data_IF_972838035387
#
_entry.id   IF_972838035387
#
_cell.length_a   1.000
_cell.length_b   1.000
_cell.length_c   1.000
_cell.angle_alpha   90.00
_cell.angle_beta   90.00
_cell.angle_gamma   90.00
#
_symmetry.space_group_name_H-M   'P 1'
#
loop_
_entity.id
_entity.type
_entity.pdbx_description
1 polymer ?
#
# COMPACT_ATOMS: atom_id res chain seq x y z
N UNK A 1 5.18 -5.06 -19.41
CA UNK A 1 5.18 -6.09 -18.55
C UNK A 1 4.47 -5.79 -17.04
N UNK A 2 3.56 -6.46 -16.39
CA UNK A 2 3.09 -6.97 -15.38
C UNK A 2 3.11 -7.88 -14.48
N UNK A 3 4.03 -8.03 -13.33
CA UNK A 3 4.26 -9.04 -13.01
C UNK A 3 3.85 -9.26 -11.57
N UNK A 4 2.47 -9.36 -11.03
CA UNK A 4 1.27 -9.79 -10.17
C UNK A 4 1.86 -11.22 -9.53
N UNK A 5 3.52 -10.67 -8.57
CA UNK A 5 3.58 -11.97 -7.54
C UNK A 5 2.55 -12.29 -6.26
N UNK A 6 2.70 -13.18 -5.67
CA UNK A 6 1.54 -13.80 -5.00
C UNK A 6 2.60 -13.85 -3.61
N UNK A 7 3.82 -13.47 -3.74
CA UNK A 7 4.68 -13.37 -2.59
C UNK A 7 4.54 -11.43 -2.11
N UNK A 8 4.44 -11.31 -0.53
CA UNK A 8 4.49 -11.86 0.35
C UNK A 8 3.21 -12.47 0.80
N UNK A 9 2.56 -13.32 0.71
CA UNK A 9 1.24 -13.41 1.30
C UNK A 9 0.75 -15.12 2.06
N UNK A 10 0.12 -14.96 2.97
CA UNK A 10 -0.19 -16.79 3.24
C UNK A 10 -1.03 -17.56 2.39
N UNK A 11 -0.68 -18.72 2.33
CA UNK A 11 -0.34 -19.42 3.83
C UNK A 11 1.13 -19.28 3.70
N UNK A 12 2.22 -19.53 4.97
CA UNK A 12 3.48 -18.89 4.94
C UNK A 12 4.66 -20.48 4.54
N UNK A 13 4.48 -20.23 3.35
CA UNK A 13 5.14 -21.52 2.70
C UNK A 13 6.35 -20.74 1.99
N UNK A 14 7.61 -21.45 2.19
CA UNK A 14 8.85 -21.05 0.86
C UNK A 14 9.80 -22.52 1.39
N UNK A 15 10.52 -22.99 0.28
CA UNK A 15 11.52 -23.67 -0.32
C UNK A 15 12.47 -23.69 0.94
N UNK A 16 12.98 -25.42 1.54
CA UNK A 16 13.69 -25.20 2.92
C UNK A 16 14.99 -24.11 2.84
N UNK A 17 15.47 -24.36 1.32
CA UNK A 17 16.66 -23.66 1.25
C UNK A 17 16.83 -21.82 1.42
N UNK A 18 15.61 -21.29 1.56
CA UNK A 18 15.27 -20.26 1.98
C UNK A 18 14.98 -19.64 3.84
N UNK A 19 14.65 -20.86 4.57
CA UNK A 19 14.80 -20.60 5.73
C UNK A 19 15.62 -21.17 6.57
N UNK A 20 16.91 -21.71 5.55
CA UNK A 20 18.09 -22.47 6.47
C UNK A 20 18.95 -20.81 6.24
N UNK A 21 18.80 -19.93 5.48
CA UNK A 21 19.57 -18.80 5.19
C UNK A 21 18.79 -17.61 6.61
N UNK A 22 17.90 -17.91 7.39
CA UNK A 22 17.54 -17.62 8.83
C UNK A 22 17.80 -18.35 10.12
N UNK A 23 18.79 -19.07 10.28
CA UNK A 23 18.88 -19.91 11.79
C UNK A 23 18.95 -19.46 12.81
N UNK A 24 19.13 -17.97 13.11
CA UNK A 24 18.88 -17.50 14.31
C UNK A 24 17.79 -16.70 14.67
N UNK A 25 16.65 -16.47 13.58
CA UNK A 25 15.30 -16.37 13.77
C UNK A 25 14.54 -17.76 14.06
N UNK A 26 14.00 -17.78 15.56
CA UNK A 26 13.78 -18.76 16.75
C UNK A 26 11.96 -18.37 15.67
N UNK A 27 11.44 -17.70 15.36
CA UNK A 27 9.89 -17.49 15.26
C UNK A 27 10.13 -18.49 13.91
N UNK A 28 9.27 -19.77 13.80
CA UNK A 28 8.86 -20.20 12.13
C UNK A 28 8.24 -19.32 11.41
N UNK A 29 7.26 -19.09 11.64
CA UNK A 29 6.59 -17.73 11.19
C UNK A 29 7.24 -16.62 10.12
N UNK A 30 8.01 -16.20 11.81
CA UNK A 30 8.89 -14.68 10.78
C UNK A 30 10.17 -15.85 9.99
N UNK A 31 10.14 -16.28 10.14
CA UNK A 31 11.45 -17.09 9.79
C UNK A 31 11.20 -17.28 7.99
N UNK A 32 9.90 -18.27 7.84
CA UNK A 32 9.29 -18.60 6.95
C UNK A 32 8.74 -17.10 5.94
N UNK A 33 8.19 -15.90 6.28
CA UNK A 33 8.57 -14.69 5.68
C UNK A 33 9.57 -14.24 5.17
N UNK A 34 10.83 -13.87 5.83
CA UNK A 34 12.05 -13.46 5.83
C UNK A 34 12.46 -14.33 4.67
N UNK A 35 12.00 -15.68 4.41
CA UNK A 35 12.54 -16.80 3.38
C UNK A 35 11.47 -16.15 2.42
N UNK A 36 10.13 -16.04 2.58
CA UNK A 36 9.88 -15.48 1.26
C UNK A 36 9.87 -14.56 0.62
N UNK A 37 10.28 -13.41 1.27
CA UNK A 37 10.70 -12.32 1.19
C UNK A 37 11.71 -12.92 -0.18
N UNK A 38 13.39 -13.19 0.43
CA UNK A 38 14.30 -13.57 -0.35
C UNK A 38 14.02 -14.57 -1.29
N UNK A 39 13.00 -15.15 -1.88
CA UNK A 39 12.57 -15.84 -2.87
C UNK A 39 11.71 -14.61 -3.73
N UNK A 40 11.22 -13.65 -3.41
CA UNK A 40 10.79 -12.46 -3.88
C UNK A 40 12.13 -11.87 -4.84
N UNK A 41 12.90 -12.05 -4.01
CA UNK A 41 14.12 -10.67 -4.46
C UNK A 41 15.05 -11.75 -5.58
N UNK A 42 14.89 -13.23 -5.36
CA UNK A 42 15.10 -13.48 -6.33
C UNK A 42 15.00 -14.06 -7.67
N UNK A 43 13.61 -14.20 -7.36
CA UNK A 43 12.41 -13.62 -8.73
C UNK A 43 13.03 -12.36 -9.27
N UNK A 44 12.68 -11.55 -8.62
CA UNK A 44 13.04 -9.85 -9.60
C UNK A 44 15.10 -10.04 -10.37
N UNK A 45 15.49 -10.68 -9.23
CA UNK A 45 16.81 -10.64 -9.82
C UNK A 45 17.18 -12.04 -11.11
N UNK A 46 16.09 -12.55 -11.42
CA UNK A 46 15.80 -13.49 -12.99
C UNK A 46 15.49 -12.66 -13.53
N UNK A 47 14.65 -12.07 -13.89
CA UNK A 47 13.97 -10.54 -14.15
C UNK A 47 14.96 -10.01 -15.00
N UNK A 48 15.56 -8.92 -13.91
CA UNK A 48 16.54 -8.29 -14.31
C UNK A 48 17.70 -8.70 -15.13
N UNK A 49 18.41 -10.05 -14.39
CA UNK A 49 18.91 -10.86 -15.18
C UNK A 49 18.80 -11.27 -16.81
N UNK A 50 17.36 -11.77 -17.19
CA UNK A 50 16.65 -12.31 -18.51
C UNK A 50 16.84 -10.94 -19.37
N UNK A 51 16.68 -9.47 -18.65
CA UNK A 51 16.44 -8.53 -19.35
C UNK A 51 17.57 -8.06 -19.93
N UNK A 52 18.76 -7.91 -18.77
CA UNK A 52 20.05 -8.09 -19.23
C UNK A 52 20.99 -8.50 -20.61
N UNK A 53 20.32 -10.33 -20.37
CA UNK A 53 21.11 -10.96 -21.49
C UNK A 53 20.62 -11.04 -22.68
N UNK A 54 19.11 -10.13 -22.74
CA UNK A 54 18.62 -9.87 -24.12
C UNK A 54 19.07 -8.43 -24.43
N UNK A 55 19.59 -7.29 -23.64
CA UNK A 55 19.96 -6.20 -23.89
C UNK A 55 18.99 -4.88 -24.00
N UNK A 56 17.51 -5.20 -23.23
CA UNK A 56 16.30 -4.93 -22.61
C UNK A 56 16.71 -3.92 -21.83
N UNK A 57 17.62 -4.07 -21.01
CA UNK A 57 17.78 -3.60 -19.05
C UNK A 57 18.23 -2.19 -19.37
N UNK A 58 19.04 -1.45 -20.77
CA UNK A 58 19.03 -0.06 -20.36
C UNK A 58 18.22 0.74 -20.96
N UNK A 59 17.14 -0.03 -21.56
CA UNK A 59 15.75 0.83 -22.08
C UNK A 59 14.95 0.24 -21.44
N UNK A 60 14.86 -0.05 -20.27
CA UNK A 60 13.82 -0.38 -19.11
C UNK A 60 13.48 0.45 -18.08
N UNK A 61 12.36 0.58 -17.74
CA UNK A 61 11.81 1.26 -16.06
C UNK A 61 11.52 0.02 -15.45
N UNK A 62 12.18 0.13 -14.58
CA UNK A 62 11.67 -1.09 -13.46
C UNK A 62 10.39 -0.74 -12.11
N UNK A 63 9.73 -1.18 -11.86
CA UNK A 63 8.78 -0.45 -11.24
C UNK A 63 8.33 -1.48 -9.92
N UNK A 64 8.68 -1.03 -9.01
CA UNK A 64 8.16 -2.21 -7.41
C UNK A 64 7.10 -1.48 -6.99
N UNK A 65 6.02 -2.14 -6.38
CA UNK A 65 5.05 -1.52 -5.38
C UNK A 65 4.89 -2.45 -4.80
N UNK A 66 4.50 -2.54 -3.04
CA UNK A 66 3.53 -3.39 -2.67
C UNK A 66 2.00 -3.03 -2.75
N UNK A 67 1.15 -3.53 -2.53
CA UNK A 67 -0.53 -3.34 -2.38
C UNK A 67 -0.63 -2.66 -1.64
N UNK A 68 -0.09 -3.24 0.24
CA UNK A 68 -0.63 -2.63 1.34
C UNK A 68 0.53 -2.63 2.06
N UNK A 69 0.37 -2.54 3.82
CA UNK A 69 1.01 -2.58 4.52
C UNK A 69 1.03 -4.41 5.02
N UNK A 70 1.93 -5.04 5.86
CA UNK A 70 1.83 -6.03 6.56
C UNK A 70 0.65 -5.97 7.18
N UNK A 71 -0.01 -7.48 7.01
CA UNK A 71 -0.72 -7.89 8.47
C UNK A 71 -0.32 -7.99 9.69
N UNK A 72 -0.18 -7.11 10.98
CA UNK A 72 0.64 -7.35 11.83
C UNK A 72 -0.26 -8.18 13.37
N UNK A 73 -1.40 -9.10 12.80
CA UNK A 73 -1.91 -9.54 13.94
C UNK A 73 -1.02 -10.91 13.29
N UNK A 74 -1.43 -11.90 15.10
CA UNK A 74 -0.27 -12.57 15.62
C UNK A 74 -0.07 -13.76 14.75
N UNK A 75 -0.58 -14.01 13.61
CA UNK A 75 -0.38 -15.55 12.58
C UNK A 75 0.49 -15.08 11.55
N UNK A 76 1.18 -13.56 11.28
CA UNK A 76 1.50 -13.24 9.69
C UNK A 76 3.31 -12.79 10.42
N UNK A 77 3.50 -12.43 11.43
CA UNK A 77 4.58 -11.87 11.74
C UNK A 77 5.27 -10.85 11.03
N UNK A 78 4.45 -10.20 10.31
CA UNK A 78 4.63 -9.11 9.80
C UNK A 78 5.15 -7.81 10.48
N UNK A 79 5.73 -6.97 10.02
CA UNK A 79 5.68 -5.30 10.68
C UNK A 79 5.91 -4.07 10.16
N UNK A 80 5.21 -3.24 10.24
CA UNK A 80 5.02 -1.92 9.42
C UNK A 80 5.43 -0.59 10.55
N UNK A 81 6.49 -1.61 11.39
CA UNK A 81 7.00 -0.36 12.21
C UNK A 81 8.03 0.20 11.27
N UNK A 82 8.00 1.80 12.12
CA UNK A 82 7.27 2.40 12.85
C UNK A 82 5.95 3.14 13.26
N UNK A 83 5.09 2.47 11.68
CA UNK A 83 4.28 3.27 11.04
C UNK A 83 3.04 2.55 11.73
N UNK A 84 2.01 3.19 12.32
CA UNK A 84 0.71 2.90 12.84
C UNK A 84 -0.31 2.26 12.52
N UNK A 85 -0.47 0.94 12.85
CA UNK A 85 -1.49 0.19 11.82
C UNK A 85 -0.96 -1.11 11.21
N UNK A 86 -2.37 -1.33 10.21
CA UNK A 86 -1.82 -2.62 9.13
C UNK A 86 -2.77 -2.54 7.95
N UNK A 87 -2.61 -3.65 6.99
CA UNK A 87 -3.41 -4.32 6.45
C UNK A 87 -4.92 -4.21 6.69
N UNK A 88 -5.93 -3.41 5.73
CA UNK A 88 -7.16 -3.14 6.53
C UNK A 88 -7.90 -2.01 7.19
N UNK A 89 -6.16 -1.08 7.72
CA UNK A 89 -6.73 0.25 8.45
C UNK A 89 -6.13 1.21 7.43
N UNK A 90 -6.63 2.65 7.80
CA UNK A 90 -6.23 3.86 6.80
C UNK A 90 -5.20 4.52 7.73
N UNK A 91 -4.58 3.76 8.74
CA UNK A 91 -3.12 4.21 9.21
C UNK A 91 -1.92 4.40 8.48
N UNK A 92 -1.17 4.80 8.49
CA UNK A 92 -0.14 4.66 7.35
C UNK A 92 0.50 3.58 7.30
N UNK A 93 0.91 2.95 8.43
CA UNK A 93 0.70 1.25 8.44
C UNK A 93 0.10 0.48 8.00
N UNK A 94 -1.17 0.77 7.17
CA UNK A 94 -1.96 -0.18 6.41
C UNK A 94 -1.88 0.38 5.18
N UNK A 95 -1.51 1.58 5.33
CA UNK A 95 -1.87 2.28 3.50
C UNK A 95 -0.32 2.77 2.68
N UNK A 96 1.16 3.13 3.42
CA UNK A 96 1.84 3.49 3.26
C UNK A 96 2.87 2.12 2.52
N UNK A 97 2.53 1.75 1.46
CA UNK A 97 3.34 0.60 0.96
C UNK A 97 4.61 1.01 0.69
N UNK A 98 5.48 -0.23 0.47
CA UNK A 98 6.42 -0.32 -0.53
C UNK A 98 7.22 0.33 -1.66
N UNK A 99 7.37 1.40 -2.16
CA UNK A 99 7.73 1.29 -3.82
C UNK A 99 9.01 2.04 -4.04
N UNK A 100 9.32 1.62 -4.88
CA UNK A 100 10.53 2.39 -6.04
C UNK A 100 10.72 1.97 -7.25
N UNK A 101 11.13 2.43 -8.01
CA UNK A 101 11.86 3.26 -9.52
C UNK A 101 12.96 3.63 -9.61
N UNK A 102 13.32 2.10 -10.94
CA UNK A 102 14.65 2.14 -11.37
C UNK A 102 15.17 2.08 -12.89
N UNK A 103 15.95 2.79 -13.36
CA UNK A 103 15.80 2.89 -15.11
C UNK A 103 16.57 4.20 -14.90
N UNK A 104 17.70 3.73 -16.63
CA UNK A 104 18.17 4.77 -17.04
C UNK A 104 17.54 6.13 -17.72
N UNK A 105 16.33 6.25 -17.51
CA UNK A 105 15.68 7.31 -18.26
C UNK A 105 15.66 8.11 -16.87
N UNK A 106 15.55 8.04 -16.00
CA UNK A 106 15.50 8.88 -14.78
C UNK A 106 16.56 9.61 -14.71
N UNK A 107 16.39 11.44 -14.70
CA UNK A 107 17.12 12.41 -14.47
C UNK A 107 17.57 12.41 -13.13
N UNK A 108 17.30 12.14 -11.76
CA UNK A 108 17.55 11.49 -10.60
C UNK A 108 17.73 10.57 -10.02
N UNK A 109 18.75 10.04 -9.75
CA UNK A 109 18.90 8.84 -8.72
C UNK A 109 19.48 9.21 -7.37
N UNK A 110 19.29 7.62 -6.72
CA UNK A 110 19.78 7.41 -5.14
C UNK A 110 19.83 8.90 -4.02
N UNK A 111 17.67 8.83 -4.32
CA UNK A 111 16.87 9.77 -3.08
C UNK A 111 15.79 8.70 -3.13
N UNK A 112 15.25 9.41 -1.90
CA UNK A 112 13.81 8.84 -1.46
C UNK A 112 13.08 10.01 -1.92
N UNK A 113 12.10 9.73 -2.50
CA UNK A 113 11.07 10.35 -2.97
C UNK A 113 9.90 10.84 -2.09
N UNK A 114 9.90 11.89 -1.55
CA UNK A 114 8.83 13.03 -0.36
C UNK A 114 7.56 13.14 -1.10
N UNK A 115 7.18 13.07 -1.90
CA UNK A 115 5.94 13.75 -2.50
C UNK A 115 4.65 12.82 -2.40
N UNK A 116 3.70 13.51 -2.78
CA UNK A 116 2.25 12.23 -2.98
C UNK A 116 2.13 11.85 -3.83
N UNK A 117 1.98 10.06 -4.16
CA UNK A 117 1.86 9.35 -5.08
C UNK A 117 0.84 8.43 -4.76
N UNK A 118 -0.02 8.22 -5.56
CA UNK A 118 -1.20 7.43 -5.45
C UNK A 118 -0.94 6.13 -6.42
N UNK A 119 -1.38 4.46 -6.05
CA UNK A 119 -1.07 3.82 -7.10
C UNK A 119 -2.07 4.13 -8.49
N UNK A 120 -2.93 4.57 -8.22
CA UNK A 120 -4.16 5.09 -9.31
C UNK A 120 -3.12 5.96 -10.50
N UNK A 121 -1.55 6.74 -10.23
CA UNK A 121 -1.04 7.88 -10.81
C UNK A 121 -0.36 7.04 -11.77
N UNK A 122 -0.44 5.64 -11.53
CA UNK A 122 0.44 4.87 -12.52
C UNK A 122 0.52 4.97 -13.76
N UNK A 123 -1.32 4.40 -13.72
CA UNK A 123 -2.08 4.14 -15.44
C UNK A 123 -0.90 5.50 -16.53
N UNK A 124 -1.85 6.94 -15.93
CA UNK A 124 -1.51 8.21 -16.78
C UNK A 124 0.44 8.11 -16.58
N UNK A 125 1.03 8.49 -16.35
CA UNK A 125 2.20 8.22 -15.78
C UNK A 125 2.95 6.83 -16.85
N UNK A 126 2.45 5.75 -17.23
CA UNK A 126 3.02 5.03 -17.36
C UNK A 126 2.84 5.04 -18.94
N UNK A 127 1.39 5.61 -19.30
CA UNK A 127 1.06 5.90 -20.75
C UNK A 127 1.87 7.14 -21.42
N UNK A 128 2.19 8.03 -20.46
CA UNK A 128 2.94 9.49 -21.05
C UNK A 128 4.23 8.65 -21.23
N UNK A 129 4.77 7.79 -19.96
CA UNK A 129 6.62 7.70 -20.76
C UNK A 129 6.59 6.55 -22.01
N UNK A 130 5.50 6.08 -22.70
CA UNK A 130 4.95 5.43 -23.51
C UNK A 130 5.11 6.38 -24.71
N UNK A 131 4.98 7.37 -24.28
CA UNK A 131 4.34 8.68 -25.62
C UNK A 131 2.90 8.62 -26.05
N UNK A 132 1.87 7.77 -25.26
CA UNK A 132 0.61 7.83 -25.49
C UNK A 132 0.45 9.40 -25.01
N UNK A 133 -1.11 8.81 -25.10
CA UNK A 133 -1.94 10.21 -24.59
C UNK A 133 -2.80 9.61 -23.72
N UNK A 134 -3.76 10.29 -22.55
CA UNK A 134 -4.54 9.86 -21.94
C UNK A 134 -5.79 11.27 -22.26
N UNK A 135 -7.33 10.27 -23.00
CA UNK A 135 -7.97 10.99 -23.79
C UNK A 135 -9.50 10.65 -22.46
N UNK A 136 -9.31 10.32 -21.49
CA UNK A 136 -10.48 10.08 -20.72
C UNK A 136 -10.47 11.31 -19.59
N UNK A 137 -10.92 11.92 -19.50
CA UNK A 137 -11.25 13.00 -18.50
C UNK A 137 -11.68 12.82 -17.09
N UNK A 138 -12.33 11.57 -16.92
CA UNK A 138 -12.64 10.95 -15.53
C UNK A 138 -11.66 9.88 -14.68
N UNK A 139 -10.15 10.41 -15.14
CA UNK A 139 -9.56 9.20 -14.52
C UNK A 139 -9.30 10.14 -13.29
N UNK A 140 -9.01 9.39 -12.39
CA UNK A 140 -8.14 9.99 -10.49
C UNK A 140 -7.11 10.14 -10.61
N UNK A 141 -6.08 9.08 -12.09
CA UNK A 141 -4.94 9.57 -11.57
C UNK A 141 -4.09 10.48 -12.09
N UNK A 142 -3.24 11.34 -11.85
CA UNK A 142 -1.88 12.37 -12.22
C UNK A 142 -0.94 11.71 -12.52
N UNK A 143 -0.04 12.29 -13.79
CA UNK A 143 1.16 11.82 -14.17
C UNK A 143 2.17 12.34 -13.68
N UNK A 144 2.90 11.57 -12.60
CA UNK A 144 3.93 12.07 -12.18
C UNK A 144 5.11 11.74 -12.27
N UNK A 145 5.25 11.42 -13.22
CA UNK A 145 6.65 11.41 -13.90
C UNK A 145 7.61 12.56 -13.82
N UNK A 146 7.14 14.04 -14.41
CA UNK A 146 8.13 15.05 -13.82
C UNK A 146 9.03 14.86 -12.35
N UNK A 147 7.84 14.61 -11.94
CA UNK A 147 8.07 14.49 -9.98
C UNK A 147 8.91 13.56 -10.02
N UNK A 148 9.10 12.46 -10.34
CA UNK A 148 9.22 11.21 -10.40
C UNK A 148 10.97 11.33 -10.51
N UNK A 149 11.25 11.40 -11.38
CA UNK A 149 12.43 11.53 -12.50
C UNK A 149 13.15 12.66 -11.96
N UNK A 150 12.93 13.73 -11.86
CA UNK A 150 13.64 15.14 -11.60
C UNK A 150 13.72 15.26 -10.00
N UNK A 151 13.08 14.65 -9.08
CA UNK A 151 12.54 14.78 -7.50
C UNK A 151 12.05 16.46 -7.57
N UNK A 152 11.47 17.12 -8.50
CA UNK A 152 10.44 18.21 -8.39
C UNK A 152 9.25 18.15 -7.42
N UNK A 153 8.47 19.30 -6.96
CA UNK A 153 7.17 18.94 -6.15
C UNK A 153 6.24 18.10 -7.11
N UNK A 154 5.57 17.15 -6.24
CA UNK A 154 4.51 16.35 -6.81
C UNK A 154 3.25 17.21 -7.26
N UNK A 155 2.84 17.19 -8.22
CA UNK A 155 1.68 17.84 -8.84
C UNK A 155 0.11 17.29 -8.25
N UNK A 156 0.01 16.24 -7.61
CA UNK A 156 -0.62 15.44 -6.49
C UNK A 156 -0.76 16.25 -5.00
N UNK A 157 -2.05 16.98 -4.81
CA UNK A 157 -2.17 17.84 -3.86
C UNK A 157 -2.75 17.02 -2.64
N UNK A 158 -3.86 15.97 -2.88
CA UNK A 158 -4.53 15.60 -2.20
C UNK A 158 -4.89 13.76 -2.72
N UNK A 159 -5.09 12.83 -1.88
CA UNK A 159 -5.95 11.86 -2.26
C UNK A 159 -6.67 11.12 -1.11
N UNK A 160 -7.21 10.72 -1.65
CA UNK A 160 -8.89 10.08 -0.86
C UNK A 160 -7.84 8.30 -0.73
N UNK A 161 -7.77 7.94 0.57
CA UNK A 161 -7.08 6.66 0.86
C UNK A 161 -8.41 5.50 0.40
N UNK A 162 -9.72 5.86 1.27
CA UNK A 162 -11.08 5.12 1.23
C UNK A 162 -12.24 5.68 1.56
N UNK A 163 -13.11 5.44 1.23
CA UNK A 163 -14.40 5.66 1.90
C UNK A 163 -15.27 4.55 1.71
N UNK A 164 -15.69 4.02 3.39
CA UNK A 164 -16.27 2.97 3.20
C UNK A 164 -17.54 3.10 4.34
N UNK A 165 -19.07 3.95 3.29
CA UNK A 165 -20.16 4.49 4.21
C UNK A 165 -20.66 3.08 5.27
N UNK A 166 -20.59 2.29 4.40
CA UNK A 166 -21.35 0.86 5.19
C UNK A 166 -20.63 0.78 6.53
N UNK A 167 -19.35 1.02 6.64
CA UNK A 167 -18.29 1.10 8.08
C UNK A 167 -18.38 2.70 9.01
N UNK A 168 -19.24 3.57 7.92
CA UNK A 168 -18.69 5.03 7.96
C UNK A 168 -17.38 5.54 8.47
N UNK A 169 -16.34 4.62 8.13
CA UNK A 169 -14.83 4.79 7.95
C UNK A 169 -14.88 5.27 6.42
N UNK A 170 -13.59 6.49 6.65
CA UNK A 170 -12.91 7.59 5.45
C UNK A 170 -11.76 7.76 5.69
N UNK A 171 -10.75 7.99 4.91
CA UNK A 171 -9.45 9.08 5.21
C UNK A 171 -9.15 9.69 3.89
N UNK A 172 -8.52 10.87 4.29
CA UNK A 172 -7.94 11.61 2.85
C UNK A 172 -6.98 12.11 3.41
N UNK A 173 -6.33 12.70 3.00
CA UNK A 173 -4.70 13.67 2.97
C UNK A 173 -4.72 14.96 2.23
N UNK A 174 -4.68 15.95 2.52
CA UNK A 174 -4.43 17.35 1.74
C UNK A 174 -2.84 17.82 2.28
N UNK A 175 -1.80 18.03 1.61
CA UNK A 175 -0.84 18.34 1.51
C UNK A 175 -0.51 17.29 2.76
N UNK A 176 0.33 18.30 3.78
CA UNK A 176 0.71 17.24 4.50
C UNK A 176 -0.18 16.83 5.74
N UNK A 177 -1.69 17.48 6.22
CA UNK A 177 -2.33 16.79 6.91
C UNK A 177 -3.23 15.88 6.55
N UNK A 178 -3.32 14.40 6.83
CA UNK A 178 -3.96 13.50 7.24
C UNK A 178 -5.20 12.99 7.75
N UNK A 179 -6.30 13.46 7.44
CA UNK A 179 -7.35 13.21 8.31
C UNK A 179 -8.11 11.30 8.32
N UNK A 180 -8.22 10.82 9.19
CA UNK A 180 -9.13 9.60 9.38
C UNK A 180 -10.64 10.00 10.38
N UNK A 181 -11.71 9.25 9.47
CA UNK A 181 -12.80 9.44 10.61
C UNK A 181 -13.20 7.61 10.50
N UNK A 182 -13.95 7.49 11.81
CA UNK A 182 -14.46 5.74 11.88
C UNK A 182 -13.64 5.08 12.69
N UNK A 183 -14.07 3.76 12.58
CA UNK A 183 -13.34 2.76 13.27
C UNK A 183 -13.03 1.89 12.60
N UNK A 184 -11.68 1.69 12.04
CA UNK A 184 -11.44 0.32 11.42
C UNK A 184 -11.92 -1.06 12.12
N UNK A 185 -11.49 -2.03 11.32
CA UNK A 185 -12.17 -3.48 12.18
C UNK A 185 -11.20 -3.94 13.12
N UNK A 186 -10.28 -3.76 13.83
CA UNK A 186 -9.19 -4.00 14.82
C UNK A 186 -8.82 -2.71 15.15
N UNK A 187 -8.40 -2.89 16.43
CA UNK A 187 -7.09 -1.82 17.41
C UNK A 187 -5.91 -1.57 16.25
N UNK A 188 -5.95 -0.14 16.15
CA UNK A 188 -4.81 0.38 15.76
C UNK A 188 -3.42 -0.09 16.67
N UNK A 189 -2.05 -0.23 15.73
CA UNK A 189 -1.03 -1.10 16.64
C UNK A 189 0.21 -0.48 16.31
N UNK A 190 1.37 0.22 16.96
CA UNK A 190 2.42 0.13 16.61
C UNK A 190 3.25 -1.38 17.00
N UNK A 191 3.44 -1.88 16.26
CA UNK A 191 3.94 -3.23 16.42
C UNK A 191 5.63 -3.22 16.35
N UNK A 192 6.69 -3.30 16.89
CA UNK A 192 8.15 -3.83 16.53
C UNK A 192 7.97 -5.50 15.69
N UNK A 193 9.24 -4.79 15.14
CA UNK A 193 9.36 -6.65 14.28
C UNK A 193 9.71 -7.67 16.24
N UNK A 194 9.19 -8.81 15.71
CA UNK A 194 9.94 -9.60 16.71
C UNK A 194 11.23 -9.67 17.49
N UNK A 195 12.41 -9.54 16.71
CA UNK A 195 13.68 -9.98 16.96
C UNK A 195 14.40 -8.03 17.00
N UNK A 196 13.55 -7.22 17.34
CA UNK A 196 13.44 -6.18 18.17
C UNK A 196 12.79 -6.07 19.25
N UNK A 197 11.66 -6.28 19.45
CA UNK A 197 11.36 -6.16 20.83
C UNK A 197 12.09 -6.00 21.98
N UNK A 198 11.20 -5.12 22.74
CA UNK A 198 12.16 -4.70 23.73
C UNK A 198 13.47 -3.41 23.17
N UNK A 199 13.90 -3.65 22.54
CA UNK A 199 15.00 -2.75 22.03
C UNK A 199 14.62 -1.37 20.96
N UNK A 200 13.23 -1.20 20.57
CA UNK A 200 12.44 -0.54 19.91
C UNK A 200 11.08 -0.08 20.61
N UNK A 201 11.19 -0.75 21.58
CA UNK A 201 9.87 -0.54 22.61
C UNK A 201 8.62 -1.51 22.50
N UNK A 202 7.98 -1.92 23.51
CA UNK A 202 6.92 -3.17 23.46
C UNK A 202 6.11 -2.67 22.43
N UNK A 203 4.70 -3.52 21.90
CA UNK A 203 3.86 -3.13 21.30
C UNK A 203 2.81 -2.25 21.76
N UNK A 204 2.10 -1.30 21.35
CA UNK A 204 0.95 -0.45 22.14
C UNK A 204 0.33 -0.22 21.14
N UNK A 205 -1.07 0.04 21.47
CA UNK A 205 -2.38 0.20 20.77
C UNK A 205 -3.19 1.33 21.10
N UNK A 206 -4.02 1.89 20.31
CA UNK A 206 -4.83 3.06 20.59
C UNK A 206 -6.37 2.02 20.30
N UNK A 207 -7.29 2.01 21.38
CA UNK A 207 -8.65 1.93 20.84
C UNK A 207 -9.42 3.16 20.15
N UNK A 208 -9.81 2.32 19.25
CA UNK A 208 -10.54 2.98 18.32
C UNK A 208 -12.38 3.44 18.42
N UNK A 209 -13.21 4.36 18.22
CA UNK A 209 -14.59 4.42 18.31
C UNK A 209 -14.94 4.76 16.99
N UNK A 210 -16.53 4.26 16.78
CA UNK A 210 -17.23 4.46 15.65
C UNK A 210 -16.84 6.20 15.12
N UNK A 211 -17.09 7.10 16.28
CA UNK A 211 -17.12 8.45 15.87
C UNK A 211 -15.97 9.20 16.04
N UNK A 212 -14.63 8.56 16.38
CA UNK A 212 -13.35 9.03 16.47
C UNK A 212 -12.95 9.85 15.30
N UNK A 213 -12.13 10.65 15.69
CA UNK A 213 -11.76 11.65 14.12
C UNK A 213 -10.24 11.94 14.57
N UNK A 214 -9.29 11.51 13.94
CA UNK A 214 -7.88 11.38 13.89
C UNK A 214 -7.13 12.62 12.96
N UNK A 215 -6.48 13.32 13.28
CA UNK A 215 -5.65 14.24 12.38
C UNK A 215 -4.38 14.21 12.75
N UNK A 216 -3.26 13.74 11.36
CA UNK A 216 -2.22 14.14 12.26
C UNK A 216 -1.39 14.96 10.59
N UNK A 217 -0.08 15.30 11.07
CA UNK A 217 0.29 16.10 10.18
C UNK A 217 1.77 15.07 9.78
N UNK A 218 1.42 14.60 8.61
CA UNK A 218 2.57 13.27 8.20
C UNK A 218 3.71 13.19 8.28
N UNK A 219 4.15 14.74 7.20
CA UNK A 219 5.66 14.85 7.36
C UNK A 219 6.48 15.15 8.85
N UNK A 220 5.81 15.23 9.45
CA UNK A 220 6.45 15.60 11.05
C UNK A 220 6.33 14.32 12.41
N UNK A 221 4.90 13.81 11.60
CA UNK A 221 4.59 13.06 12.50
C UNK A 221 4.61 11.52 11.68
N UNK A 222 5.00 10.97 10.80
CA UNK A 222 4.90 9.84 9.80
C UNK A 222 4.22 8.83 10.42
N UNK A 223 4.33 8.43 11.65
CA UNK A 223 4.18 7.24 13.07
C UNK A 223 3.27 7.17 13.52
N UNK A 224 2.39 8.85 13.72
CA UNK A 224 0.58 8.97 13.46
C UNK A 224 0.62 9.30 15.44
N UNK A 225 1.57 9.24 16.15
CA UNK A 225 1.74 9.12 17.27
C UNK A 225 0.65 10.72 18.02
N UNK A 226 0.34 11.25 17.22
CA UNK A 226 0.10 12.79 17.90
C UNK A 226 -1.24 12.88 16.71
N UNK A 227 -2.38 12.70 17.85
CA UNK A 227 -3.53 12.97 17.51
C UNK A 227 -4.14 14.72 17.19
N UNK A 228 -4.35 15.45 16.51
CA UNK A 228 -3.67 17.27 16.42
C UNK A 228 -5.41 17.02 16.32
N UNK A 229 -6.48 16.73 16.21
CA UNK A 229 -7.85 16.69 15.63
C UNK A 229 -8.63 17.86 16.68
N UNK A 230 -8.27 18.09 18.21
CA UNK A 230 -9.04 18.50 19.26
C UNK A 230 -8.17 19.97 18.67
N UNK A 231 -6.58 19.74 18.35
CA UNK A 231 -5.93 21.31 19.07
C UNK A 231 -5.93 21.83 17.38
N UNK A 232 -6.29 21.34 16.10
CA UNK A 232 -6.59 21.80 14.53
C UNK A 232 -7.69 21.85 14.43
N UNK A 233 -8.91 22.29 14.88
CA UNK A 233 -10.38 22.00 14.35
C UNK A 233 -10.94 22.57 12.97
N UNK A 234 -9.92 23.84 12.55
CA UNK A 234 -10.48 24.54 11.58
C UNK A 234 -9.85 23.46 10.60
N UNK A 235 -8.46 23.09 10.55
CA UNK A 235 -8.27 21.94 9.41
C UNK A 235 -8.80 21.04 9.58
N UNK A 236 -9.70 19.95 10.65
CA UNK A 236 -10.69 19.00 10.64
C UNK A 236 -11.75 19.67 9.67
N UNK A 237 -12.53 20.59 9.96
CA UNK A 237 -13.59 21.25 9.15
C UNK A 237 -13.09 21.21 7.48
N UNK A 238 -12.07 21.80 7.22
CA UNK A 238 -11.66 21.42 5.96
C UNK A 238 -11.56 20.56 5.53
N UNK A 239 -10.69 19.68 5.76
CA UNK A 239 -10.65 17.97 5.32
C UNK A 239 -11.74 17.70 4.83
N UNK A 240 -12.73 17.15 6.60
CA UNK A 240 -14.25 17.00 6.35
C UNK A 240 -14.58 17.31 5.29
N UNK A 241 -15.42 18.91 4.91
CA UNK A 241 -16.10 19.52 3.48
C UNK A 241 -15.35 18.55 2.45
N UNK A 242 -13.95 18.57 2.39
CA UNK A 242 -13.32 18.00 1.18
C UNK A 242 -14.15 16.28 1.13
N UNK A 243 -13.86 16.06 1.94
CA UNK A 243 -14.17 14.29 2.02
C UNK A 243 -15.60 14.41 2.09
N UNK A 244 -16.43 14.86 2.52
CA UNK A 244 -18.27 14.92 2.06
C UNK A 244 -18.08 15.32 0.85
N UNK A 245 -17.43 16.31 -0.20
CA UNK A 245 -17.52 16.55 -1.60
C UNK A 245 -17.22 15.32 -2.15
N UNK A 246 -15.76 14.49 -1.66
CA UNK A 246 -15.57 13.11 -2.49
C UNK A 246 -16.69 12.13 -2.49
N UNK A 247 -17.14 12.26 -1.19
CA UNK A 247 -18.21 11.18 -0.46
C UNK A 247 -19.41 10.81 -1.48
N UNK A 248 -19.78 12.36 -1.80
CA UNK A 248 -20.93 12.16 -2.78
C UNK A 248 -20.84 11.88 -3.82
N UNK A 249 -19.80 11.49 -4.54
CA UNK A 249 -19.60 11.15 -5.29
C UNK A 249 -19.23 9.54 -5.87
N UNK A 250 -19.20 8.90 -4.51
CA UNK A 250 -18.25 7.58 -4.42
C UNK A 250 -19.37 6.74 -4.99
N UNK A 251 -18.87 5.49 -5.71
CA UNK A 251 -20.19 4.60 -6.31
C UNK A 251 -20.09 3.84 -5.35
N UNK A 252 -21.46 2.93 -4.62
CA UNK A 252 -21.93 2.49 -4.00
C UNK A 252 -21.13 1.31 -4.14
N UNK A 253 -20.86 0.48 -3.04
CA UNK A 253 -20.14 -0.79 -3.11
C UNK A 253 -21.44 -1.80 -3.38
N UNK A 254 -21.35 -2.90 -4.23
CA UNK A 254 -21.95 -3.61 -4.97
C UNK A 254 -21.61 -4.93 -4.42
N UNK A 255 -22.21 -5.24 -3.32
CA UNK A 255 -22.37 -6.15 -2.99
C UNK A 255 -23.27 -7.60 -3.20
N UNK A 256 -22.81 -8.04 -4.16
CA UNK A 256 -23.46 -9.74 -4.50
C UNK A 256 -23.62 -10.53 -3.74
N UNK A 257 -24.37 -10.96 -2.45
CA UNK A 257 -25.05 -11.39 -1.47
C UNK A 257 -25.12 -12.66 -1.41
N UNK A 258 -24.78 -13.29 -2.64
CA UNK A 258 -24.93 -14.77 -3.00
C UNK A 258 -24.34 -15.05 -3.68
N UNK A 259 -23.40 -15.98 -3.31
CA UNK A 259 -22.85 -17.04 -4.58
C UNK A 259 -23.45 -17.95 -5.49
N UNK A 260 -23.33 -17.57 -6.81
CA UNK A 260 -24.01 -18.23 -7.68
C UNK A 260 -23.59 -19.65 -7.98
N UNK A 261 -24.35 -20.94 -7.97
CA UNK A 261 -23.95 -22.02 -8.12
C UNK A 261 -22.75 -22.09 -9.56
N UNK A 262 -23.77 -21.24 -10.03
CA UNK A 262 -22.60 -20.61 -11.79
C UNK A 262 -21.21 -20.34 -11.69
N UNK A 263 -20.51 -19.64 -10.67
CA UNK A 263 -19.28 -19.40 -10.38
C UNK A 263 -18.50 -20.64 -9.91
N UNK A 264 -19.22 -21.48 -10.16
CA UNK A 264 -18.22 -22.81 -8.77
C UNK A 264 -16.91 -23.79 -10.20
N UNK A 265 -16.14 -23.51 -10.02
CA UNK A 265 -14.75 -24.18 -10.28
C UNK A 265 -15.72 -25.69 -11.23
N UNK A 266 -16.52 -26.31 -10.24
CA UNK A 266 -16.76 -27.51 -11.48
C UNK A 266 -17.47 -27.29 -12.36
N UNK A 267 -17.77 -26.36 -12.89
CA UNK A 267 -18.51 -25.64 -14.04
C UNK A 267 -17.44 -25.61 -15.24
N UNK A 268 -15.95 -25.12 -14.65
CA UNK A 268 -15.33 -24.57 -15.46
C UNK A 268 -13.97 -25.82 -15.04
N UNK A 269 -14.00 -26.80 -15.36
CA UNK A 269 -12.54 -27.93 -15.44
C UNK A 269 -12.11 -27.98 -13.84
N UNK A 270 -12.63 -27.37 -12.98
CA UNK A 270 -11.99 -27.33 -11.55
C UNK A 270 -11.43 -25.88 -11.02
N UNK A 271 -11.83 -25.17 -12.41
CA UNK A 271 -10.44 -23.67 -12.37
C UNK A 271 -11.31 -22.67 -12.04
N UNK A 272 -11.16 -21.64 -11.56
CA UNK A 272 -11.89 -20.21 -10.95
C UNK A 272 -12.10 -19.77 -12.86
N UNK A 273 -13.35 -19.24 -13.14
CA UNK A 273 -13.67 -18.48 -13.95
C UNK A 273 -14.53 -17.36 -14.00
N UNK A 274 -14.41 -16.57 -14.95
CA UNK A 274 -15.33 -15.23 -15.34
C UNK A 274 -16.46 -15.37 -16.09
N UNK A 275 -16.97 -16.41 -17.12
CA UNK A 275 -17.43 -16.51 -18.09
C UNK A 275 -18.95 -16.80 -17.02
N UNK A 276 -19.31 -16.27 -16.42
CA UNK A 276 -20.37 -16.76 -15.31
C UNK A 276 -21.54 -15.40 -14.87
N UNK A 277 -20.99 -14.04 -15.42
CA UNK A 277 -21.72 -13.39 -15.38
C UNK A 277 -23.00 -12.66 -16.28
#
# INVERSE_FOLDING_TARGET
>A
MYLAYQSVHAPMQVPRKYLDMYPLVQNEKRRSLLGMVTALDDGIAKVVGVLKENRLWENTLLIFSSDNGAPVIWKHQGSNWPLLGMKQQLFEGGTRAVGFIHGNILAKTGYTYNGLVNIVDWYPTLVNIAGGKITDPEIDGINVWPALSTGSPSPRKEMVYNIIPEWGVAAMRIGNFKLIKGKGPNEACWIPPPEAEGMLGNPSCISQKKDDVYLFHIKDDPSERNNLALKMPDIVKQLRKRLEEKSAKAVPAFQKSERTKKSLPENFGGVWSHGWC
#
